data_IF_122974635927
#
_entry.id   IF_122974635927
#
_cell.length_a   1.000
_cell.length_b   1.000
_cell.length_c   1.000
_cell.angle_alpha   90.00
_cell.angle_beta   90.00
_cell.angle_gamma   90.00
#
_symmetry.space_group_name_H-M   'P 1'
#
loop_
_entity.id
_entity.type
_entity.pdbx_description
1 polymer ?
#
# COMPACT_ATOMS: atom_id res chain seq x y z
N UNK A 1 69.53 39.00 -9.69
CA UNK A 1 68.27 38.09 -8.59
C UNK A 1 67.03 38.17 -9.24
N UNK A 2 66.87 38.13 -10.81
CA UNK A 2 65.50 38.19 -11.49
C UNK A 2 65.16 36.62 -11.65
N UNK A 3 65.59 35.68 -12.25
CA UNK A 3 65.43 34.44 -12.39
C UNK A 3 64.70 33.42 -11.24
N UNK A 4 65.16 33.49 -9.84
CA UNK A 4 64.36 33.37 -8.72
C UNK A 4 63.47 33.55 -8.08
N UNK A 5 62.88 34.60 -8.64
CA UNK A 5 61.69 35.18 -7.94
C UNK A 5 60.55 34.55 -9.34
N UNK A 6 60.73 34.69 -10.05
CA UNK A 6 59.78 34.18 -11.18
C UNK A 6 59.27 32.67 -10.93
N UNK A 7 60.60 31.55 -10.71
CA UNK A 7 59.95 30.51 -10.80
C UNK A 7 59.41 30.34 -9.00
N UNK A 8 59.64 31.38 -8.35
CA UNK A 8 59.44 31.53 -6.80
C UNK A 8 56.81 31.59 -6.76
N UNK A 9 57.03 32.51 -7.52
CA UNK A 9 55.64 32.94 -8.67
C UNK A 9 54.94 31.87 -8.92
N UNK A 10 55.99 31.05 -10.14
CA UNK A 10 55.28 29.84 -10.52
C UNK A 10 55.16 28.86 -9.60
N UNK A 11 55.71 28.22 -8.58
CA UNK A 11 55.31 27.44 -8.08
C UNK A 11 54.07 27.69 -7.03
N UNK A 12 54.11 28.88 -6.91
CA UNK A 12 52.56 29.54 -5.59
C UNK A 12 51.53 29.61 -6.36
N UNK A 13 51.45 29.99 -7.80
CA UNK A 13 50.44 29.65 -8.65
C UNK A 13 50.06 28.17 -8.83
N UNK A 14 50.90 27.53 -8.71
CA UNK A 14 50.55 25.48 -9.36
C UNK A 14 50.10 25.17 -7.78
N UNK A 15 50.47 25.47 -6.83
CA UNK A 15 50.10 25.57 -5.41
C UNK A 15 48.73 25.85 -5.08
N UNK A 16 48.53 26.83 -5.48
CA UNK A 16 47.08 27.63 -5.46
C UNK A 16 45.83 26.72 -6.58
N UNK A 17 46.27 26.28 -7.76
CA UNK A 17 45.68 25.94 -8.77
C UNK A 17 45.51 24.52 -8.30
N UNK A 18 46.16 23.70 -7.52
CA UNK A 18 45.68 22.40 -6.99
C UNK A 18 44.91 22.55 -5.41
N UNK A 19 45.27 23.67 -4.79
CA UNK A 19 44.14 23.94 -3.84
C UNK A 19 42.84 24.17 -4.20
N UNK A 20 42.82 24.75 -5.29
CA UNK A 20 41.22 24.98 -5.81
C UNK A 20 40.63 23.61 -6.19
N UNK A 21 41.52 22.97 -6.84
CA UNK A 21 41.14 21.90 -7.33
C UNK A 21 40.38 20.96 -6.26
N UNK A 22 41.51 20.98 -5.06
CA UNK A 22 40.96 19.82 -4.16
C UNK A 22 39.98 20.35 -3.34
N UNK A 23 39.30 21.56 -2.97
CA UNK A 23 38.14 21.88 -3.13
C UNK A 23 37.23 21.41 -3.67
N UNK A 24 37.43 22.24 -4.68
CA UNK A 24 35.94 22.20 -5.85
C UNK A 24 35.61 20.35 -6.19
N UNK A 25 36.51 19.39 -5.43
CA UNK A 25 36.37 18.38 -5.52
C UNK A 25 35.60 17.28 -4.24
N UNK A 26 35.86 18.40 -3.26
CA UNK A 26 35.20 18.34 -1.98
C UNK A 26 34.22 18.52 -1.54
N UNK A 27 33.38 19.80 -2.45
CA UNK A 27 32.44 20.10 -2.73
C UNK A 27 31.36 19.56 -3.40
N UNK A 28 31.83 18.93 -4.63
CA UNK A 28 31.18 18.02 -5.69
C UNK A 28 30.92 16.85 -4.58
N UNK A 29 31.69 16.20 -3.65
CA UNK A 29 31.48 14.88 -2.67
C UNK A 29 30.39 15.18 -1.61
N UNK A 30 30.48 16.52 -1.05
CA UNK A 30 29.24 16.94 -0.37
C UNK A 30 28.04 17.04 -0.84
N UNK A 31 27.91 17.97 -1.91
CA UNK A 31 26.95 17.74 -2.56
C UNK A 31 26.28 16.24 -3.36
N UNK A 32 26.85 15.38 -3.40
CA UNK A 32 26.78 13.77 -4.31
C UNK A 32 25.92 13.34 -2.62
N UNK A 33 26.81 13.57 -1.37
CA UNK A 33 25.83 12.68 -0.64
C UNK A 33 24.85 13.68 -0.10
N UNK A 34 24.49 14.81 -0.08
CA UNK A 34 23.30 15.10 0.19
C UNK A 34 22.61 14.86 -0.59
N UNK A 35 22.51 14.92 -2.01
CA UNK A 35 21.42 14.66 -3.12
C UNK A 35 20.89 13.04 -2.62
N UNK A 36 22.14 11.88 -2.38
CA UNK A 36 21.71 10.61 -2.35
C UNK A 36 21.06 10.54 -0.77
N UNK A 37 21.25 11.36 0.24
CA UNK A 37 20.85 11.43 1.81
C UNK A 37 19.20 12.27 1.16
N UNK A 38 18.83 13.07 0.24
CA UNK A 38 17.77 13.41 0.17
C UNK A 38 17.02 12.04 -0.61
N UNK A 39 17.57 11.67 -1.38
CA UNK A 39 16.25 10.82 -2.16
C UNK A 39 16.46 9.65 -1.65
N UNK A 40 17.38 9.31 -0.71
CA UNK A 40 16.72 8.37 0.11
C UNK A 40 15.68 8.43 1.15
N UNK A 41 16.05 9.75 1.62
CA UNK A 41 14.60 10.14 2.42
C UNK A 41 13.42 10.55 2.17
N UNK A 42 13.41 10.71 0.61
CA UNK A 42 12.49 10.94 -0.48
C UNK A 42 11.73 9.60 -0.40
N UNK A 43 12.59 8.26 -0.70
CA UNK A 43 12.34 6.82 -0.99
C UNK A 43 11.65 5.98 0.56
N UNK A 44 11.92 6.59 1.71
CA UNK A 44 11.72 6.10 2.80
C UNK A 44 9.98 6.54 3.31
N UNK A 45 9.94 7.77 2.59
CA UNK A 45 8.47 8.51 3.13
C UNK A 45 7.56 7.72 1.82
N UNK A 46 8.02 7.73 0.55
CA UNK A 46 7.31 7.09 -0.20
C UNK A 46 6.85 5.77 0.37
N UNK A 47 7.88 4.58 0.88
CA UNK A 47 7.61 3.55 1.31
C UNK A 47 6.49 3.44 2.57
N UNK A 48 6.64 4.55 3.41
CA UNK A 48 5.95 4.73 4.60
C UNK A 48 4.68 5.07 4.03
N UNK A 49 3.94 5.67 3.44
CA UNK A 49 2.58 6.26 2.98
C UNK A 49 2.23 5.13 2.55
N UNK A 50 3.10 4.42 1.57
CA UNK A 50 2.36 2.90 0.75
C UNK A 50 2.11 2.04 1.93
N UNK A 51 3.14 1.56 2.79
CA UNK A 51 2.34 1.11 4.19
C UNK A 51 1.11 1.45 4.34
N UNK A 52 0.84 2.39 5.10
CA UNK A 52 -0.06 2.93 5.62
C UNK A 52 -0.87 2.90 4.68
N UNK A 53 -1.45 3.38 3.37
CA UNK A 53 -2.38 2.61 2.26
C UNK A 53 -2.76 1.53 2.59
N UNK A 54 -2.18 0.43 2.54
CA UNK A 54 -2.02 -1.02 2.25
C UNK A 54 -2.42 -1.55 3.57
N UNK A 55 -2.10 -1.02 4.51
CA UNK A 55 -2.60 -1.14 6.15
C UNK A 55 -4.00 -0.90 6.40
N UNK A 56 -4.47 0.22 5.86
CA UNK A 56 -5.53 0.55 5.79
C UNK A 56 -6.57 0.05 5.14
N UNK A 57 -6.56 -0.43 3.81
CA UNK A 57 -7.19 -1.22 2.80
C UNK A 57 -7.38 -2.70 3.24
N UNK A 58 -6.44 -3.02 4.22
CA UNK A 58 -6.34 -4.49 5.07
C UNK A 58 -7.12 -4.42 6.17
N UNK A 59 -7.62 -3.23 6.87
CA UNK A 59 -8.56 -3.15 7.88
C UNK A 59 -9.80 -3.19 7.28
N UNK A 60 -9.90 -1.91 6.16
CA UNK A 60 -11.16 -1.99 5.10
C UNK A 60 -11.56 -3.22 4.91
N UNK A 61 -11.29 -4.33 4.69
CA UNK A 61 -11.15 -5.61 3.95
C UNK A 61 -11.46 -6.83 5.01
N UNK A 62 -11.15 -6.21 6.52
CA UNK A 62 -11.23 -7.56 7.44
C UNK A 62 -13.11 -6.58 8.03
N UNK A 63 -13.25 -5.33 7.86
CA UNK A 63 -14.64 -4.80 8.51
C UNK A 63 -15.84 -5.68 6.98
N UNK A 64 -15.26 -5.67 5.93
CA UNK A 64 -15.90 -5.93 4.82
C UNK A 64 -16.43 -7.46 5.03
N UNK A 65 -15.06 -8.29 5.05
CA UNK A 65 -15.46 -9.86 5.50
C UNK A 65 -16.34 -10.08 6.67
N UNK A 66 -16.51 -9.12 7.59
CA UNK A 66 -17.24 -9.66 8.79
C UNK A 66 -18.70 -8.94 8.37
N UNK A 67 -19.17 -7.97 7.85
CA UNK A 67 -20.13 -7.14 7.34
C UNK A 67 -20.86 -8.28 6.28
N UNK A 68 -20.09 -8.67 5.46
CA UNK A 68 -20.57 -10.06 4.49
C UNK A 68 -20.74 -10.36 4.76
N UNK A 69 -20.48 -11.39 5.73
CA UNK A 69 -19.89 -12.66 6.16
C UNK A 69 -21.80 -12.07 7.22
N UNK A 70 -21.73 -11.37 7.76
CA UNK A 70 -23.33 -11.38 8.41
C UNK A 70 -24.52 -11.01 8.17
N UNK A 71 -24.13 -10.22 6.96
CA UNK A 71 -25.39 -9.61 6.15
C UNK A 71 -26.22 -10.37 5.14
N UNK A 72 -25.31 -11.53 4.76
CA UNK A 72 -25.25 -12.25 3.43
C UNK A 72 -26.13 -13.81 3.96
N UNK A 73 -25.66 -14.26 5.47
CA UNK A 73 -25.91 -15.59 6.10
C UNK A 73 -27.62 -14.94 6.66
N UNK A 74 -28.15 -13.09 7.63
CA UNK A 74 -29.19 -12.72 7.89
C UNK A 74 -30.31 -12.65 6.47
N UNK A 75 -29.55 -12.19 5.27
CA UNK A 75 -30.40 -12.46 4.06
C UNK A 75 -31.23 -13.81 3.74
N UNK A 76 -30.38 -14.43 4.32
CA UNK A 76 -31.14 -15.66 4.25
C UNK A 76 -30.10 -16.62 3.07
N UNK A 77 -28.92 -16.30 2.80
CA UNK A 77 -28.11 -16.92 1.68
C UNK A 77 -27.51 -18.30 2.41
N UNK A 78 -27.82 -19.41 1.65
CA UNK A 78 -26.75 -20.49 2.27
C UNK A 78 -26.01 -21.31 0.18
N UNK A 79 -25.14 -21.57 0.95
CA UNK A 79 -23.99 -22.44 0.06
C UNK A 79 -23.90 -21.40 -1.19
N UNK A 80 -24.32 -22.05 -2.34
CA UNK A 80 -23.64 -21.19 -3.42
C UNK A 80 -23.96 -19.43 -3.85
N UNK A 81 -24.94 -19.75 -3.09
CA UNK A 81 -25.58 -17.73 -3.16
C UNK A 81 -24.92 -17.04 -2.04
N UNK A 82 -24.03 -18.21 -1.07
CA UNK A 82 -23.21 -16.98 -0.15
C UNK A 82 -22.02 -16.99 -0.76
N UNK A 83 -21.30 -17.78 -1.61
CA UNK A 83 -20.26 -17.60 -2.26
C UNK A 83 -20.18 -16.96 -3.43
N UNK A 84 -21.30 -16.74 -4.07
CA UNK A 84 -21.25 -15.31 -4.95
C UNK A 84 -21.63 -14.37 -4.38
N UNK A 85 -22.32 -14.14 -3.11
CA UNK A 85 -22.49 -12.93 -2.22
C UNK A 85 -20.92 -12.10 -1.84
N UNK A 86 -20.42 -13.12 -1.16
CA UNK A 86 -18.81 -13.07 -1.18
C UNK A 86 -17.88 -12.59 -2.38
N UNK A 87 -17.79 -13.25 -3.43
CA UNK A 87 -17.32 -12.86 -4.50
C UNK A 87 -17.89 -11.58 -5.11
N UNK A 88 -18.67 -11.39 -5.23
CA UNK A 88 -19.43 -9.84 -5.80
C UNK A 88 -18.87 -8.63 -4.98
N UNK A 89 -18.62 -8.91 -3.37
CA UNK A 89 -18.17 -8.03 -2.55
C UNK A 89 -16.76 -7.76 -2.37
N UNK A 90 -15.80 -8.98 -2.73
CA UNK A 90 -14.57 -8.90 -2.94
C UNK A 90 -14.04 -8.56 -3.87
N UNK A 91 -14.86 -8.40 -5.39
CA UNK A 91 -14.79 -7.49 -6.53
C UNK A 91 -14.99 -5.99 -6.72
N UNK A 92 -16.10 -6.02 -5.87
CA UNK A 92 -17.29 -4.50 -5.81
C UNK A 92 -16.23 -3.87 -4.71
N UNK A 93 -16.24 -4.04 -3.51
CA UNK A 93 -15.67 -3.42 -2.33
C UNK A 93 -14.06 -2.35 -2.26
N UNK A 94 -13.16 -3.40 -2.92
CA UNK A 94 -11.88 -2.60 -2.62
C UNK A 94 -12.09 -1.59 -3.62
N UNK A 95 -12.70 -0.82 -4.77
CA UNK A 95 -13.08 -0.04 -5.76
C UNK A 95 -13.96 0.55 -5.07
N UNK A 96 -14.56 0.60 -4.32
CA UNK A 96 -15.88 1.61 -3.56
C UNK A 96 -14.86 2.38 -2.23
N UNK A 97 -14.27 1.46 -1.79
CA UNK A 97 -13.33 2.15 -0.69
C UNK A 97 -12.43 2.69 -1.14
N UNK A 98 -12.09 2.63 -2.11
CA UNK A 98 -10.64 3.55 -2.76
C UNK A 98 -11.06 4.96 -3.29
N UNK A 99 -12.39 4.65 -3.72
CA UNK A 99 -12.81 5.75 -4.34
C UNK A 99 -13.68 6.54 -3.49
N UNK A 100 -14.58 6.59 -2.62
CA UNK A 100 -15.47 6.66 -1.92
C UNK A 100 -15.24 7.31 -0.79
N UNK A 101 -14.13 6.10 0.13
CA UNK A 101 -13.76 6.32 1.26
C UNK A 101 -12.49 7.27 1.67
N UNK A 102 -11.77 6.60 0.65
CA UNK A 102 -10.08 6.98 1.03
C UNK A 102 -9.89 8.29 0.23
N UNK A 103 -10.84 7.99 -0.96
CA UNK A 103 -10.27 9.44 -2.38
C UNK A 103 -8.66 9.09 -2.66
N UNK A 104 -8.33 8.23 -2.98
CA UNK A 104 -7.02 7.83 -3.19
C UNK A 104 -6.93 9.04 -4.48
N UNK A 105 -6.06 9.75 -4.32
CA UNK A 105 -5.60 10.31 -5.48
C UNK A 105 -4.96 9.71 -6.79
N UNK A 106 -5.80 9.93 -7.88
CA UNK A 106 -5.91 9.11 -9.23
C UNK A 106 -4.61 8.91 -9.73
N UNK A 107 -3.46 8.40 -9.43
CA UNK A 107 -2.14 8.27 -10.06
C UNK A 107 -2.29 6.93 -11.24
N UNK A 108 -2.25 7.12 -12.24
CA UNK A 108 -2.37 6.20 -13.78
C UNK A 108 -1.23 4.79 -13.21
N UNK A 109 -0.45 5.37 -12.84
CA UNK A 109 1.39 4.08 -12.56
C UNK A 109 0.74 3.43 -11.45
N UNK A 110 0.31 4.10 -10.05
CA UNK A 110 -0.11 3.06 -9.00
C UNK A 110 -1.49 2.21 -9.35
N UNK A 111 -2.68 2.84 -9.76
CA UNK A 111 -3.86 1.90 -9.86
C UNK A 111 -3.34 1.12 -10.70
N UNK A 112 -3.27 0.01 -10.68
CA UNK A 112 -3.54 -1.49 -11.28
C UNK A 112 -4.22 -2.15 -10.09
N UNK A 113 -5.10 -2.72 -11.36
CA UNK A 113 -6.40 -3.81 -10.66
C UNK A 113 -6.05 -4.65 -9.41
N UNK A 114 -4.67 -5.43 -10.40
CA UNK A 114 -3.87 -6.16 -8.67
C UNK A 114 -3.35 -5.43 -7.82
N UNK A 115 -2.92 -4.04 -7.65
CA UNK A 115 -2.75 -3.37 -6.44
C UNK A 115 -3.83 -3.36 -5.60
N UNK A 116 -5.22 -2.81 -5.91
CA UNK A 116 -6.43 -2.59 -5.41
C UNK A 116 -6.61 -4.14 -4.70
N UNK A 117 -6.59 -5.31 -5.67
CA UNK A 117 -7.32 -6.89 -5.39
C UNK A 117 -6.56 -7.59 -4.81
N UNK A 118 -5.40 -7.75 -4.41
CA UNK A 118 -3.96 -8.03 -3.76
C UNK A 118 -3.92 -8.18 -2.54
N UNK A 119 -4.18 -6.98 -1.40
CA UNK A 119 -3.82 -6.59 -0.27
C UNK A 119 -4.97 -7.01 0.34
N UNK A 120 -4.68 -7.81 1.32
CA UNK A 120 -5.57 -8.35 2.09
C UNK A 120 -6.74 -9.05 1.92
N UNK A 121 -6.74 -10.18 0.90
CA UNK A 121 -7.57 -10.77 0.41
C UNK A 121 -8.12 -12.12 1.25
N UNK A 122 -6.92 -12.62 2.01
CA UNK A 122 -6.72 -13.72 2.92
C UNK A 122 -7.68 -13.43 4.15
N UNK A 123 -7.22 -12.32 4.63
CA UNK A 123 -8.14 -11.88 6.27
C UNK A 123 -9.53 -11.76 5.67
N UNK A 124 -10.33 -10.92 4.26
CA UNK A 124 -11.35 -10.95 4.02
C UNK A 124 -12.14 -12.26 3.91
N UNK A 125 -11.29 -12.94 3.42
CA UNK A 125 -11.99 -14.88 3.19
C UNK A 125 -11.86 -15.55 4.71
N UNK A 126 -11.47 -15.32 6.06
CA UNK A 126 -11.04 -15.57 6.65
C UNK A 126 -12.49 -15.09 7.79
N UNK A 127 -11.84 -13.81 8.11
CA UNK A 127 -13.36 -13.37 8.60
C UNK A 127 -14.77 -13.55 8.04
N UNK A 128 -14.83 -13.42 6.98
CA UNK A 128 -16.23 -13.89 6.51
C UNK A 128 -16.33 -15.34 6.82
N UNK A 129 -15.23 -16.30 6.78
CA UNK A 129 -15.68 -17.81 7.17
C UNK A 129 -16.12 -17.74 8.21
N UNK A 130 -15.19 -17.26 9.35
CA UNK A 130 -15.35 -17.23 10.96
C UNK A 130 -16.81 -16.70 10.76
N UNK A 131 -17.29 -15.24 10.60
CA UNK A 131 -18.13 -14.85 10.74
C UNK A 131 -19.31 -15.37 9.84
N UNK A 132 -19.35 -15.50 9.11
CA UNK A 132 -21.11 -16.60 8.33
C UNK A 132 -21.05 -17.92 8.91
N UNK A 133 -20.02 -18.82 9.47
CA UNK A 133 -19.87 -20.32 10.04
C UNK A 133 -20.89 -19.71 11.30
N UNK A 134 -20.25 -18.65 12.08
CA UNK A 134 -20.65 -18.36 14.10
C UNK A 134 -22.25 -18.09 13.24
N UNK A 135 -22.28 -17.34 12.81
CA UNK A 135 -24.27 -16.54 12.13
C UNK A 135 -24.81 -17.56 11.58
N UNK A 136 -24.30 -18.45 11.08
CA UNK A 136 -24.83 -20.00 10.37
C UNK A 136 -25.71 -20.64 11.59
N UNK A 137 -24.58 -20.79 12.35
CA UNK A 137 -24.99 -22.06 13.99
C UNK A 137 -25.88 -21.39 14.56
N UNK A 138 -25.62 -19.83 14.98
CA UNK A 138 -26.72 -19.37 15.00
C UNK A 138 -28.15 -19.10 14.88
N UNK A 139 -28.13 -18.51 13.64
CA UNK A 139 -29.68 -18.74 12.98
C UNK A 139 -29.98 -20.12 12.86
N UNK A 140 -29.07 -21.40 12.81
CA UNK A 140 -29.74 -23.10 12.86
C UNK A 140 -30.57 -23.59 13.85
N UNK A 141 -29.86 -22.56 15.13
CA UNK A 141 -29.77 -22.93 16.41
C UNK A 141 -31.55 -22.37 16.89
N UNK A 142 -31.26 -21.20 16.36
CA UNK A 142 -33.02 -20.25 16.95
C UNK A 142 -33.81 -20.66 15.75
N UNK A 143 -33.73 -21.70 14.85
CA UNK A 143 -34.90 -21.77 13.82
C UNK A 143 -35.16 -20.76 12.72
N UNK A 144 -34.03 -19.59 12.49
CA UNK A 144 -34.21 -18.80 11.77
C UNK A 144 -34.76 -19.31 10.39
N UNK A 145 -36.51 -18.72 10.08
CA UNK A 145 -36.76 -19.46 8.71
C UNK A 145 -36.13 -19.04 7.30
N UNK A 146 -35.74 -18.06 6.83
CA UNK A 146 -34.50 -17.50 6.07
C UNK A 146 -33.44 -18.33 5.42
N UNK A 147 -33.63 -19.16 4.58
CA UNK A 147 -32.69 -20.10 4.29
C UNK A 147 -33.18 -20.04 2.51
N UNK A 148 -32.19 -19.03 1.85
CA UNK A 148 -32.15 -18.93 0.20
C UNK A 148 -31.11 -19.61 -0.37
N UNK A 149 -31.59 -20.63 -0.92
CA UNK A 149 -30.19 -21.70 -1.73
C UNK A 149 -30.69 -21.78 -3.42
N UNK A 150 -30.08 -21.69 -4.44
CA UNK A 150 -30.09 -21.78 -5.64
C UNK A 150 -30.81 -23.07 -6.25
N UNK A 151 -31.34 -24.03 -5.13
CA UNK A 151 -32.00 -25.22 -5.54
C UNK A 151 -33.48 -24.92 -4.50
N UNK A 152 -33.85 -23.82 -4.21
CA UNK A 152 -35.33 -23.72 -3.58
C UNK A 152 -35.51 -24.51 -2.14
N UNK A 153 -34.55 -25.39 -2.07
CA UNK A 153 -34.95 -26.52 -0.76
C UNK A 153 -33.76 -26.63 0.29
N UNK A 154 -34.03 -26.76 1.32
CA UNK A 154 -33.20 -27.10 2.70
C UNK A 154 -33.76 -26.49 4.06
#
# INVERSE_FOLDING_TARGET
>A
MGKKKSKLEEIKNIKDIKKKRKRLMELRKEKLDVDETIESKGKKKEIDVRLEQETKLYWARAITGFAVGLIGRLIGFVGWLMLIWMVIWWFLFPFFVSFVIYRFEYNKETWNWKNIIKPGIGIYFFIFMITSTIIHTLCVYWNYPLNISIWGFL
#
